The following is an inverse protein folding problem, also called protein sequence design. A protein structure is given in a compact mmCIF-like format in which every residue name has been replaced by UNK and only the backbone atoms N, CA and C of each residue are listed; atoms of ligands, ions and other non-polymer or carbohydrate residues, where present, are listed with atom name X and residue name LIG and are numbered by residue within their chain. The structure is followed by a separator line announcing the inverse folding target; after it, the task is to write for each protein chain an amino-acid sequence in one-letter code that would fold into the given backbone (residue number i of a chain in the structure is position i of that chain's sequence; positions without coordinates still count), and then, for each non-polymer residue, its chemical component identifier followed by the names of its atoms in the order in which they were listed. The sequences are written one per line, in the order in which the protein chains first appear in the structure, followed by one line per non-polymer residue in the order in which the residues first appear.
data_IF_234461492692
#
_entry.id   IF_234461492692
#
_cell.length_a   1.000
_cell.length_b   1.000
_cell.length_c   1.000
_cell.angle_alpha   90.00
_cell.angle_beta   90.00
_cell.angle_gamma   90.00
#
_symmetry.space_group_name_H-M   'P 1'
#
loop_
_entity.id
_entity.type
_entity.pdbx_description
1 polymer ?
#
# COMPACT_ATOMS: atom_id res chain seq x y z
N UNK A 1 -1.51 29.73 -1.39
CA UNK A 1 -1.10 28.20 -1.51
C UNK A 1 -1.04 27.40 -2.61
N UNK A 2 0.52 27.55 -2.78
CA UNK A 2 1.07 26.20 -3.54
C UNK A 2 0.40 24.84 -3.32
N UNK A 3 -0.67 24.45 -4.24
CA UNK A 3 -1.16 22.90 -4.36
C UNK A 3 0.73 22.52 -4.96
N UNK A 4 0.93 21.29 -4.35
CA UNK A 4 1.79 20.79 -5.04
C UNK A 4 0.81 19.93 -5.65
N UNK A 5 1.39 19.79 -7.31
CA UNK A 5 0.77 19.17 -8.35
C UNK A 5 1.39 17.93 -7.88
N UNK A 6 1.21 16.60 -7.26
CA UNK A 6 1.27 15.32 -6.70
C UNK A 6 1.48 15.20 -8.15
N UNK A 7 3.00 14.77 -8.72
CA UNK A 7 3.46 14.36 -9.96
C UNK A 7 3.33 13.08 -10.29
N UNK A 8 2.98 12.61 -11.11
CA UNK A 8 2.94 10.86 -11.98
C UNK A 8 4.34 10.90 -11.26
N UNK A 9 5.04 9.27 -10.94
CA UNK A 9 6.70 9.05 -11.30
C UNK A 9 6.40 7.29 -11.55
N UNK A 10 7.60 6.87 -12.14
CA UNK A 10 7.79 5.64 -13.19
C UNK A 10 8.86 5.19 -12.57
N UNK A 11 9.16 3.65 -13.09
CA UNK A 11 10.22 3.20 -13.10
C UNK A 11 10.05 1.87 -14.58
N UNK A 12 11.18 1.43 -14.72
CA UNK A 12 11.27 0.62 -15.65
C UNK A 12 10.05 -0.26 -15.97
N UNK A 13 9.00 -0.72 -14.96
CA UNK A 13 8.29 -1.88 -14.92
C UNK A 13 7.10 -1.16 -14.93
N UNK A 14 6.77 0.40 -14.20
CA UNK A 14 5.68 0.76 -13.92
C UNK A 14 5.21 2.18 -13.91
N UNK A 15 4.01 2.51 -14.28
CA UNK A 15 4.02 3.90 -14.15
C UNK A 15 2.80 3.97 -12.52
N UNK A 16 2.88 5.51 -11.97
CA UNK A 16 2.36 5.18 -10.94
C UNK A 16 1.02 6.37 -10.76
N UNK A 17 0.30 6.59 -11.37
CA UNK A 17 -0.25 7.88 -11.39
C UNK A 17 -1.16 8.31 -9.88
N UNK A 18 -1.14 9.27 -9.22
CA UNK A 18 -1.62 9.53 -7.70
C UNK A 18 -3.42 9.93 -7.92
N UNK A 19 -4.15 9.54 -7.51
CA UNK A 19 -5.32 9.09 -7.53
C UNK A 19 -5.68 10.31 -6.11
N UNK A 20 -5.56 10.29 -5.13
CA UNK A 20 -5.74 10.95 -4.00
C UNK A 20 -4.79 10.91 -2.85
N UNK A 21 -4.59 11.93 -1.80
CA UNK A 21 -3.61 11.40 -0.58
C UNK A 21 -3.15 10.18 -0.21
N UNK A 22 -3.87 9.33 -0.58
CA UNK A 22 -3.61 7.44 -0.39
C UNK A 22 -3.89 6.90 -1.20
N UNK A 23 -4.34 6.60 -2.49
CA UNK A 23 -4.94 6.77 -3.47
C UNK A 23 -4.00 6.23 -4.66
N UNK A 24 -3.30 5.02 -5.15
CA UNK A 24 -2.30 5.41 -6.48
C UNK A 24 -3.40 4.25 -7.39
N UNK A 25 -2.73 4.80 -8.93
CA UNK A 25 -3.12 3.57 -9.63
C UNK A 25 -1.69 3.42 -10.61
N UNK A 26 -1.49 2.18 -10.14
CA UNK A 26 -0.48 1.54 -10.75
C UNK A 26 -0.72 0.67 -12.12
N UNK A 27 0.39 1.12 -12.93
CA UNK A 27 0.07 0.96 -14.55
C UNK A 27 1.55 -0.28 -14.73
N UNK A 28 1.06 -1.24 -15.38
CA UNK A 28 2.27 -2.24 -15.65
C UNK A 28 2.64 -1.51 -17.86
N UNK A 29 3.78 -1.13 -17.53
CA UNK A 29 4.14 -0.98 -19.04
C UNK A 29 4.26 -1.59 -19.94
N UNK A 30 4.64 -2.97 -19.63
CA UNK A 30 4.67 -3.97 -21.00
C UNK A 30 3.13 -4.59 -21.41
N UNK A 31 2.16 -4.88 -20.02
CA UNK A 31 0.45 -5.38 -20.55
C UNK A 31 -0.39 -4.09 -20.62
N UNK A 32 -0.13 -3.08 -20.14
CA UNK A 32 -0.88 -1.75 -20.09
C UNK A 32 -2.06 -1.83 -18.67
N UNK A 33 -1.85 -2.83 -18.07
CA UNK A 33 -2.78 -3.32 -16.99
C UNK A 33 -2.55 -2.69 -15.77
N UNK A 34 -4.07 -2.27 -15.36
CA UNK A 34 -4.26 -1.06 -14.39
C UNK A 34 -4.64 -1.43 -13.01
N UNK A 35 -4.08 -1.40 -11.65
CA UNK A 35 -4.40 -1.62 -10.50
C UNK A 35 -4.60 -0.69 -10.06
N UNK A 36 -5.58 -0.51 -8.89
CA UNK A 36 -5.47 0.87 -7.57
C UNK A 36 -4.60 0.18 -6.65
N UNK A 37 -4.02 1.12 -5.93
CA UNK A 37 -3.00 0.22 -4.67
C UNK A 37 -3.20 1.58 -3.54
N UNK A 38 -2.76 1.21 -2.47
CA UNK A 38 -2.67 2.01 -1.15
C UNK A 38 -1.76 1.28 -0.49
N UNK A 39 -1.47 2.05 0.04
CA UNK A 39 0.11 1.39 1.76
C UNK A 39 -0.51 1.66 2.89
N UNK A 40 -0.78 0.85 3.75
CA UNK A 40 -0.48 0.33 5.24
C UNK A 40 0.77 0.20 5.90
N UNK A 41 1.08 0.30 7.12
CA UNK A 41 2.30 -0.02 7.69
C UNK A 41 1.76 0.26 9.25
N UNK A 42 2.73 -0.77 9.94
CA UNK A 42 2.91 -0.87 11.32
C UNK A 42 3.45 -0.05 11.93
N UNK A 43 3.44 -0.01 13.08
CA UNK A 43 4.22 0.46 14.27
C UNK A 43 5.41 -0.51 14.19
N UNK A 44 6.55 0.24 14.64
CA UNK A 44 7.99 -0.89 14.61
C UNK A 44 7.14 -1.82 16.28
N UNK A 45 7.14 -3.08 15.92
CA UNK A 45 6.91 -4.12 16.39
C UNK A 45 7.89 -5.37 16.76
N UNK A 46 7.32 -6.08 17.82
CA UNK A 46 8.11 -7.22 18.19
C UNK A 46 7.38 -8.68 16.99
N UNK A 47 8.24 -9.64 16.55
CA UNK A 47 7.60 -10.27 16.27
C UNK A 47 6.38 -10.91 16.24
N UNK A 48 5.79 -11.52 17.81
CA UNK A 48 4.97 -11.52 18.46
C UNK A 48 3.97 -10.47 18.31
N UNK A 49 3.99 -9.00 18.72
CA UNK A 49 2.87 -8.23 18.31
C UNK A 49 2.51 -8.33 17.29
N UNK A 50 3.18 -8.18 16.06
CA UNK A 50 2.56 -8.33 14.69
C UNK A 50 1.90 -8.96 14.25
N UNK A 51 1.66 -10.47 14.87
CA UNK A 51 0.56 -11.75 14.76
C UNK A 51 -0.83 -11.09 14.89
N UNK A 52 -0.78 -10.33 16.33
CA UNK A 52 -2.06 -9.49 16.81
C UNK A 52 -2.32 -8.44 15.74
N UNK A 53 -1.42 -7.84 15.06
CA UNK A 53 -1.62 -6.44 14.18
C UNK A 53 -2.08 -6.93 12.92
N UNK A 54 -1.71 -8.34 12.14
CA UNK A 54 -2.87 -8.91 11.21
C UNK A 54 -4.14 -9.04 11.17
N UNK A 55 -4.48 -9.13 12.00
CA UNK A 55 -5.54 -9.78 12.51
C UNK A 55 -6.77 -7.56 12.00
N UNK A 56 -6.14 -7.26 12.31
CA UNK A 56 -6.72 -5.57 11.70
C UNK A 56 -6.84 -5.74 10.04
N UNK A 57 -6.09 -6.49 9.13
CA UNK A 57 -6.37 -6.40 7.98
C UNK A 57 -7.57 -7.55 7.73
N UNK A 58 -7.90 -8.37 8.60
CA UNK A 58 -9.01 -9.27 8.51
C UNK A 58 -10.00 -8.73 7.73
N UNK A 59 -10.57 -7.65 7.87
CA UNK A 59 -11.86 -6.89 7.35
C UNK A 59 -11.35 -6.82 5.53
N UNK A 60 -10.35 -6.16 4.97
CA UNK A 60 -9.72 -5.97 4.14
C UNK A 60 -9.22 -7.04 3.24
N UNK A 61 -8.58 -8.16 4.08
CA UNK A 61 -8.67 -9.54 3.44
C UNK A 61 -9.60 -10.25 3.34
N UNK A 62 -11.13 -10.30 3.94
CA UNK A 62 -11.86 -10.83 3.76
C UNK A 62 -12.72 -10.39 2.52
N UNK A 63 -12.57 -9.34 2.45
CA UNK A 63 -12.97 -8.04 1.47
C UNK A 63 -12.07 -8.51 -0.01
N UNK A 64 -11.44 -8.01 -0.03
CA UNK A 64 -10.42 -7.97 -1.43
C UNK A 64 -9.52 -9.24 -2.05
N UNK A 65 -9.45 -9.50 -0.82
CA UNK A 65 -9.09 -11.14 -1.38
C UNK A 65 -7.55 -11.29 -0.88
N UNK A 66 -6.91 -12.63 -0.28
CA UNK A 66 -5.57 -12.65 0.46
C UNK A 66 -4.71 -12.27 -0.98
N UNK A 67 -4.90 -12.65 -2.28
CA UNK A 67 -4.16 -12.81 -3.55
C UNK A 67 -3.64 -11.39 -3.57
N UNK A 68 -4.47 -9.98 -3.33
CA UNK A 68 -4.36 -8.62 -3.68
C UNK A 68 -3.75 -8.10 -2.29
N UNK A 69 -3.73 -8.68 -1.50
CA UNK A 69 -2.18 -8.19 -0.41
C UNK A 69 -1.10 -8.31 -0.53
N UNK A 70 0.02 -7.72 -0.68
CA UNK A 70 1.67 -8.02 -0.64
C UNK A 70 2.12 -7.54 0.51
N UNK A 71 2.76 -7.72 1.52
CA UNK A 71 3.20 -7.74 2.89
C UNK A 71 4.76 -7.97 2.94
N UNK A 72 6.03 -6.62 3.10
CA UNK A 72 7.52 -7.11 3.19
C UNK A 72 7.53 -6.63 4.84
N UNK A 73 8.29 -7.97 5.31
CA UNK A 73 8.76 -7.24 6.74
C UNK A 73 10.06 -7.01 6.43
N UNK A 74 10.38 -5.58 7.40
CA UNK A 74 11.62 -5.14 7.37
C UNK A 74 12.31 -5.21 8.81
N UNK A 75 13.46 -5.74 8.79
CA UNK A 75 14.15 -6.11 10.23
C UNK A 75 14.46 -4.24 10.95
N UNK A 76 13.91 -4.22 12.06
CA UNK A 76 14.45 -2.56 12.40
C UNK A 76 15.23 -2.37 13.41
N UNK A 77 16.28 -4.00 13.83
CA UNK A 77 17.27 -4.60 15.02
C UNK A 77 16.31 -4.49 16.51
N UNK A 78 17.31 -4.77 17.10
CA UNK A 78 16.80 -5.41 18.40
C UNK A 78 15.40 -5.96 18.64
N UNK A 79 15.38 -7.10 17.51
CA UNK A 79 14.14 -7.75 17.72
C UNK A 79 12.41 -7.37 17.05
N UNK A 80 12.98 -5.84 16.79
CA UNK A 80 11.77 -5.17 16.47
C UNK A 80 11.64 -5.42 14.81
N UNK A 81 10.17 -5.12 14.28
CA UNK A 81 10.03 -5.20 12.54
C UNK A 81 9.30 -4.27 12.53
N UNK A 82 8.92 -3.97 11.19
CA UNK A 82 7.90 -3.44 10.33
C UNK A 82 7.18 -3.91 9.44
N UNK A 83 6.02 -4.07 9.25
CA UNK A 83 5.14 -4.58 8.34
C UNK A 83 4.90 -3.39 7.51
N UNK A 84 5.08 -3.27 6.10
CA UNK A 84 4.85 -2.57 5.22
C UNK A 84 3.55 -3.77 4.00
N UNK A 85 2.11 -3.29 4.25
CA UNK A 85 1.34 -4.13 3.26
C UNK A 85 0.92 -2.92 2.23
N UNK A 86 1.01 -3.45 0.99
CA UNK A 86 0.65 -3.29 -0.15
C UNK A 86 -1.31 -3.60 -0.35
N UNK A 87 -2.28 -3.37 -0.55
CA UNK A 87 -3.47 -3.32 -1.39
C UNK A 87 -3.65 -3.03 -2.42
N UNK A 88 -4.20 -4.25 -3.17
CA UNK A 88 -4.40 -3.76 -4.74
C UNK A 88 -6.10 -3.77 -4.73
N UNK A 89 -6.48 -3.31 -5.73
CA UNK A 89 -7.79 -3.80 -6.37
C UNK A 89 -8.40 -3.02 -7.63
N UNK A 90 -9.07 -3.50 -8.21
CA UNK A 90 -9.67 -3.13 -9.69
C UNK A 90 -10.38 -1.88 -9.99
N UNK A 91 -10.72 -1.25 -8.42
CA UNK A 91 -11.90 -0.45 -8.14
C UNK A 91 -10.85 0.65 -6.89
N UNK A 92 -10.81 1.79 -7.40
CA UNK A 92 -10.14 2.86 -5.89
C UNK A 92 -11.27 3.13 -4.92
N UNK A 93 -12.72 3.00 -5.91
CA UNK A 93 -14.26 2.73 -4.43
C UNK A 93 -14.28 1.32 -3.07
N UNK A 94 -13.58 0.10 -4.84
CA UNK A 94 -13.30 -0.62 -3.55
C UNK A 94 -12.49 -1.10 -3.05
N UNK A 95 -11.13 -0.33 -2.78
CA UNK A 95 -10.02 -0.40 -1.86
C UNK A 95 -10.43 0.66 -0.99
N UNK A 96 -11.06 1.55 -1.12
CA UNK A 96 -11.20 2.74 -0.18
C UNK A 96 -12.00 2.24 0.96
N UNK A 97 -13.41 1.18 0.54
CA UNK A 97 -14.32 1.02 1.93
C UNK A 97 -13.63 -0.10 2.59
N UNK A 98 -12.51 -0.75 1.95
CA UNK A 98 -12.20 -2.19 2.18
C UNK A 98 -11.16 -1.64 3.01
N UNK A 99 -10.50 -0.26 3.13
CA UNK A 99 -9.62 0.03 3.93
C UNK A 99 -9.57 1.58 4.95
N UNK A 100 -11.29 1.93 5.04
CA UNK A 100 -11.87 3.01 5.68
C UNK A 100 -11.50 2.99 7.04
N UNK A 101 -11.24 1.27 7.61
CA UNK A 101 -10.81 1.61 9.44
C UNK A 101 -9.30 1.46 9.53
N UNK A 102 -8.28 1.40 8.42
CA UNK A 102 -6.82 1.60 7.91
C UNK A 102 -6.29 2.94 8.07
N UNK A 103 -5.25 3.27 9.10
CA UNK A 103 -4.25 4.51 9.14
C UNK A 103 -3.19 4.33 7.66
N UNK A 104 -3.80 4.76 6.60
CA UNK A 104 -3.17 4.55 5.10
C UNK A 104 -1.93 5.87 5.41
N UNK A 105 -0.67 5.02 4.45
CA UNK A 105 0.55 6.41 4.27
C UNK A 105 -0.07 7.12 3.53
N UNK A 106 0.49 8.48 3.35
CA UNK A 106 0.79 9.23 2.59
C UNK A 106 1.34 8.91 1.32
N UNK A 107 0.84 8.82 0.35
CA UNK A 107 0.55 9.26 -1.38
C UNK A 107 2.06 8.57 -1.79
N UNK A 108 2.52 10.19 -1.21
CA UNK A 108 4.34 10.66 -1.46
C UNK A 108 5.33 9.49 -0.81
N UNK A 109 5.32 9.23 0.58
CA UNK A 109 5.55 7.94 1.41
C UNK A 109 5.43 6.21 0.54
N UNK A 110 4.04 6.68 0.33
CA UNK A 110 3.68 4.88 -0.17
C UNK A 110 3.90 4.79 -1.33
N UNK A 111 4.28 5.69 -1.94
CA UNK A 111 5.11 5.56 -3.52
C UNK A 111 6.60 5.49 -3.49
N UNK A 112 7.60 5.70 -2.57
CA UNK A 112 8.45 5.23 -2.97
C UNK A 112 8.37 3.42 -2.81
N UNK A 113 7.83 3.04 -1.53
CA UNK A 113 7.77 1.77 -1.30
C UNK A 113 7.06 0.82 -2.80
N UNK A 114 6.20 1.64 -3.50
CA UNK A 114 5.78 0.96 -4.48
C UNK A 114 6.66 0.72 -5.88
N UNK A 115 7.74 1.78 -6.17
CA UNK A 115 8.96 2.24 -7.13
C UNK A 115 10.26 0.77 -6.61
N UNK A 116 10.11 0.77 -5.68
CA UNK A 116 11.30 0.35 -5.29
C UNK A 116 11.56 -1.01 -5.35
N UNK A 117 10.66 -1.71 -5.97
CA UNK A 117 10.17 -2.92 -6.51
C UNK A 117 10.48 -3.74 -7.65
#
# INVERSE_FOLDING_TARGET
MIKATMQDQENDKYLLQIVDAHVMKRITKDTQESVYCCLYQSDMLTLHALTSYTNELKVTKDYIGAANINSTLTAMGNGYYQATVALFSQSAQELRHATEHLTLLDVTTARNYMLTA
#
